data_IF_325673863844
#
_entry.id   IF_325673863844
#
_cell.length_a   1.000
_cell.length_b   1.000
_cell.length_c   1.000
_cell.angle_alpha   90.00
_cell.angle_beta   90.00
_cell.angle_gamma   90.00
#
_symmetry.space_group_name_H-M   'P 1'
#
loop_
_entity.id
_entity.type
_entity.pdbx_description
1 polymer ?
#
# COMPACT_ATOMS: atom_id res chain seq x y z
N UNK A 1 -14.16 7.94 10.06
CA UNK A 1 -14.17 8.25 8.24
C UNK A 1 -13.12 7.16 7.92
N UNK A 2 -13.16 6.33 7.22
CA UNK A 2 -11.58 5.95 6.68
C UNK A 2 -10.92 6.75 5.76
N UNK A 3 -9.90 6.94 5.99
CA UNK A 3 -8.55 7.88 5.02
C UNK A 3 -7.58 6.71 4.30
N UNK A 4 -7.36 6.61 3.19
CA UNK A 4 -6.67 6.04 2.28
C UNK A 4 -5.49 6.94 1.62
N UNK A 5 -4.46 6.79 1.18
CA UNK A 5 -3.36 7.18 0.07
C UNK A 5 -3.32 5.93 -0.82
N UNK A 6 -3.49 5.90 -1.83
CA UNK A 6 -3.39 5.13 -3.06
C UNK A 6 -2.30 5.72 -3.63
N UNK A 7 -0.96 4.43 -3.98
CA UNK A 7 0.06 4.48 -4.70
C UNK A 7 0.36 3.56 -5.71
N UNK A 8 1.69 4.11 -6.23
CA UNK A 8 2.07 2.97 -7.83
C UNK A 8 3.41 3.82 -7.37
N UNK A 9 4.39 2.16 -7.41
CA UNK A 9 5.84 2.67 -7.12
C UNK A 9 6.34 2.87 -8.45
N UNK A 10 7.31 4.34 -8.71
CA UNK A 10 7.87 4.71 -9.76
C UNK A 10 9.16 3.94 -9.81
N UNK A 11 9.54 3.71 -11.08
CA UNK A 11 11.24 3.59 -11.47
C UNK A 11 12.08 4.66 -10.85
N UNK A 12 13.19 4.18 -10.59
CA UNK A 12 14.50 5.06 -9.49
C UNK A 12 14.81 6.32 -10.55
N UNK A 13 14.60 6.21 -12.00
CA UNK A 13 14.68 7.47 -13.24
C UNK A 13 13.47 8.51 -13.09
N UNK A 14 12.64 7.89 -12.58
CA UNK A 14 11.59 9.16 -12.62
C UNK A 14 11.56 10.09 -11.91
N UNK A 15 12.33 11.69 -11.98
CA UNK A 15 12.65 12.80 -11.04
C UNK A 15 11.00 13.71 -10.93
N UNK A 16 11.09 14.40 -10.26
CA UNK A 16 10.22 16.05 -10.11
C UNK A 16 9.88 16.29 -11.61
N UNK A 17 10.80 16.45 -12.62
CA UNK A 17 10.51 16.80 -13.33
C UNK A 17 10.22 16.02 -14.28
N UNK A 18 10.28 14.95 -14.49
CA UNK A 18 9.54 13.95 -15.54
C UNK A 18 7.84 13.59 -14.91
N UNK A 19 7.83 13.41 -13.95
CA UNK A 19 6.35 14.00 -12.62
C UNK A 19 5.12 15.25 -13.19
N UNK A 20 6.13 16.63 -13.09
CA UNK A 20 5.50 17.64 -13.47
C UNK A 20 5.74 17.50 -15.07
N UNK A 21 6.38 16.91 -15.59
CA UNK A 21 5.91 17.03 -17.21
C UNK A 21 4.73 15.71 -17.64
N UNK A 22 4.98 14.73 -17.18
CA UNK A 22 3.85 13.90 -16.95
C UNK A 22 2.52 14.63 -16.69
N UNK A 23 2.11 15.03 -15.49
CA UNK A 23 0.72 16.04 -15.23
C UNK A 23 0.61 16.54 -16.29
N UNK A 24 1.32 17.80 -16.99
CA UNK A 24 0.95 18.70 -17.89
C UNK A 24 0.39 17.40 -19.09
N UNK A 25 1.13 16.81 -19.82
CA UNK A 25 0.71 16.20 -20.84
C UNK A 25 -0.89 15.04 -20.08
N UNK A 26 -0.41 14.44 -19.25
CA UNK A 26 -2.13 13.79 -19.08
C UNK A 26 -3.06 15.04 -18.98
N UNK A 27 -3.01 16.19 -18.56
CA UNK A 27 -3.56 17.01 -18.13
C UNK A 27 -4.42 17.71 -19.70
N UNK A 28 -3.68 17.68 -20.42
CA UNK A 28 -3.90 18.59 -22.03
C UNK A 28 -4.64 17.49 -22.83
N UNK A 29 -4.14 15.89 -22.57
CA UNK A 29 -4.47 15.16 -23.66
C UNK A 29 -5.78 14.38 -22.63
N UNK A 30 -5.78 14.06 -21.83
CA UNK A 30 -7.00 13.44 -20.69
C UNK A 30 -8.38 14.32 -20.25
N UNK A 31 -7.78 15.17 -20.32
CA UNK A 31 -8.41 16.45 -18.94
C UNK A 31 -8.95 15.55 -18.00
N UNK A 32 -7.83 14.92 -16.89
CA UNK A 32 -8.24 14.30 -16.09
C UNK A 32 -8.06 15.63 -14.89
N UNK A 33 -8.68 15.49 -13.73
CA UNK A 33 -8.31 16.11 -12.49
C UNK A 33 -7.07 15.60 -11.82
N UNK A 34 -6.06 15.92 -11.67
CA UNK A 34 -5.09 15.37 -11.22
C UNK A 34 -4.51 16.53 -9.72
N UNK A 35 -5.05 17.18 -9.48
CA UNK A 35 -4.77 17.90 -7.96
C UNK A 35 -4.57 17.21 -6.81
N UNK A 36 -4.72 16.32 -7.10
CA UNK A 36 -4.29 15.55 -5.83
C UNK A 36 -3.02 14.13 -5.64
N UNK A 37 -2.85 14.16 -6.94
CA UNK A 37 -1.71 13.32 -7.38
C UNK A 37 -0.29 14.07 -6.74
N UNK A 38 0.06 13.08 -6.13
CA UNK A 38 1.65 13.88 -5.49
C UNK A 38 2.43 12.50 -6.02
N UNK A 39 4.22 13.59 -6.16
CA UNK A 39 4.87 12.77 -6.19
C UNK A 39 5.99 13.16 -4.77
N UNK A 40 6.60 11.87 -4.39
CA UNK A 40 6.25 11.30 -2.89
C UNK A 40 7.49 10.26 -2.68
N UNK A 41 8.75 10.46 -2.43
CA UNK A 41 9.29 9.19 -1.86
C UNK A 41 8.90 8.53 -0.20
N UNK A 42 8.67 7.48 -0.08
CA UNK A 42 8.64 6.60 1.19
C UNK A 42 9.19 5.52 1.21
N UNK A 43 9.87 6.19 3.10
CA UNK A 43 10.76 4.92 3.59
C UNK A 43 10.05 4.42 4.71
N UNK A 44 9.76 3.39 4.29
CA UNK A 44 8.59 2.32 5.24
C UNK A 44 9.04 1.80 5.96
N UNK A 45 10.33 1.24 6.27
CA UNK A 45 11.19 1.06 7.46
C UNK A 45 10.50 -0.96 7.71
N UNK A 46 11.25 -1.06 9.32
CA UNK A 46 10.66 -2.56 9.45
C UNK A 46 8.81 -2.35 9.57
N UNK A 47 8.85 -4.00 9.00
CA UNK A 47 7.41 -3.89 9.12
C UNK A 47 7.09 -5.78 9.21
N UNK A 48 5.94 -6.54 9.52
CA UNK A 48 5.69 -7.63 8.99
C UNK A 48 4.74 -7.87 8.06
N UNK A 49 4.41 -8.47 7.10
CA UNK A 49 4.04 -8.90 6.24
C UNK A 49 3.22 -10.68 6.01
N UNK A 50 2.34 -10.52 5.31
CA UNK A 50 1.55 -11.53 4.88
C UNK A 50 0.91 -11.40 3.37
N UNK A 51 0.86 -12.72 2.89
CA UNK A 51 -0.03 -12.87 1.82
C UNK A 51 -1.52 -13.38 2.37
N UNK A 52 -2.41 -12.34 1.99
CA UNK A 52 -3.79 -12.55 2.04
C UNK A 52 -4.19 -13.72 0.45
N UNK A 53 -5.12 -14.93 0.61
CA UNK A 53 -5.52 -15.31 -0.46
C UNK A 53 -6.61 -15.65 -0.67
N UNK A 54 -7.88 -14.99 -1.02
CA UNK A 54 -8.92 -14.89 -1.01
C UNK A 54 -9.70 -13.10 -0.84
N UNK A 55 -11.20 -13.26 -0.31
CA UNK A 55 -11.56 -11.83 -0.20
C UNK A 55 -10.84 -10.94 0.48
N UNK A 56 -11.26 -9.97 0.86
CA UNK A 56 -10.79 -8.57 1.58
C UNK A 56 -11.28 -9.12 2.66
N UNK A 57 -12.98 -9.52 3.01
CA UNK A 57 -13.83 -9.89 3.90
C UNK A 57 -12.80 -10.82 4.67
N UNK A 58 -11.96 -11.73 4.35
CA UNK A 58 -11.28 -12.32 5.29
C UNK A 58 -9.84 -12.58 5.74
N UNK A 59 -9.65 -10.78 5.24
CA UNK A 59 -8.22 -10.28 5.74
C UNK A 59 -7.90 -10.23 7.14
N UNK A 60 -9.43 -9.96 7.74
CA UNK A 60 -8.71 -9.91 9.53
C UNK A 60 -8.19 -11.05 10.02
N UNK A 61 -8.38 -12.15 9.34
CA UNK A 61 -8.05 -13.46 9.97
C UNK A 61 -6.46 -14.00 9.56
N UNK A 62 -5.81 -13.03 8.33
CA UNK A 62 -4.64 -12.64 7.91
C UNK A 62 -3.93 -11.76 9.04
N UNK A 63 -4.62 -10.66 9.34
CA UNK A 63 -4.03 -9.60 10.39
C UNK A 63 -3.86 -10.37 11.83
N UNK A 64 -4.40 -11.15 12.09
CA UNK A 64 -4.72 -11.51 13.40
C UNK A 64 -3.28 -12.75 13.53
N UNK A 65 -3.16 -13.30 12.30
CA UNK A 65 -1.92 -14.14 12.62
C UNK A 65 -0.27 -13.45 12.41
N UNK A 66 -0.46 -11.99 11.64
CA UNK A 66 0.58 -10.97 11.84
C UNK A 66 0.72 -10.34 12.85
N UNK A 67 -0.42 -9.87 13.77
CA UNK A 67 -0.66 -9.42 15.16
C UNK A 67 0.26 -10.71 15.82
N UNK A 68 -0.37 -11.90 16.29
CA UNK A 68 0.26 -12.87 17.08
C UNK A 68 1.83 -12.88 16.02
N UNK A 69 2.04 -13.27 15.30
CA UNK A 69 3.60 -13.07 15.04
C UNK A 69 4.50 -11.99 15.88
N UNK A 70 4.05 -10.89 15.34
CA UNK A 70 4.40 -9.57 16.45
C UNK A 70 4.70 -10.04 17.26
N UNK A 71 3.68 -10.06 18.32
CA UNK A 71 4.20 -10.90 19.56
C UNK A 71 5.21 -11.81 20.17
N UNK A 72 4.66 -12.78 19.29
CA UNK A 72 5.71 -13.93 19.58
C UNK A 72 7.63 -13.66 19.39
N UNK A 73 7.48 -12.62 18.43
CA UNK A 73 8.95 -11.98 17.99
C UNK A 73 9.58 -10.62 18.72
N UNK A 74 8.56 -10.44 19.73
CA UNK A 74 9.26 -9.23 21.12
C UNK A 74 9.23 -7.99 20.18
N UNK A 75 8.49 -7.75 19.02
CA UNK A 75 8.13 -6.23 18.42
C UNK A 75 6.87 -5.19 18.37
N UNK A 76 6.59 -4.46 18.28
CA UNK A 76 5.39 -3.39 18.79
C UNK A 76 5.00 -2.83 17.37
N UNK A 77 3.77 -2.72 17.02
CA UNK A 77 3.19 -2.54 15.66
C UNK A 77 3.38 -0.84 16.87
N UNK A 78 3.82 -0.42 15.03
CA UNK A 78 4.13 1.37 15.06
C UNK A 78 3.37 1.79 13.80
N UNK A 79 1.93 1.85 14.11
CA UNK A 79 0.92 2.47 13.09
C UNK A 79 0.87 3.97 13.94
N UNK A 80 1.26 5.08 12.92
CA UNK A 80 1.08 6.16 13.31
C UNK A 80 0.63 7.41 12.59
N UNK A 81 0.39 8.93 12.54
CA UNK A 81 0.56 9.55 11.56
C UNK A 81 1.41 9.24 10.44
N UNK A 82 2.88 9.04 10.77
CA UNK A 82 3.31 8.65 9.15
C UNK A 82 4.09 7.62 8.57
N UNK A 83 3.27 6.63 9.58
CA UNK A 83 3.30 4.65 8.90
C UNK A 83 2.15 4.62 9.29
N UNK A 84 1.47 4.04 8.14
CA UNK A 84 -0.01 3.09 8.07
C UNK A 84 0.03 2.15 7.96
N UNK A 85 -1.14 1.49 7.94
CA UNK A 85 -1.35 0.08 7.33
C UNK A 85 -1.39 -0.22 5.65
N UNK A 86 -0.70 -0.86 5.47
CA UNK A 86 -0.33 -0.99 3.90
C UNK A 86 -0.74 -2.33 2.83
N UNK A 87 -1.75 -2.38 2.29
CA UNK A 87 -2.08 -2.94 1.43
C UNK A 87 -1.48 -3.25 -0.17
N UNK A 88 -1.17 -3.80 -0.42
CA UNK A 88 -0.53 -4.29 -1.97
C UNK A 88 -1.53 -5.23 -2.71
N UNK A 89 -2.35 -4.42 -3.88
CA UNK A 89 -3.12 -5.63 -4.26
C UNK A 89 -2.53 -6.34 -5.51
N UNK A 90 -1.78 -7.49 -5.50
CA UNK A 90 -1.29 -7.90 -6.95
C UNK A 90 -2.36 -8.45 -7.95
N UNK A 91 -3.88 -8.54 -7.32
CA UNK A 91 -4.62 -8.99 -8.46
C UNK A 91 -5.63 -8.11 -9.36
N UNK A 92 -5.85 -8.04 -10.16
CA UNK A 92 -7.00 -7.58 -10.97
C UNK A 92 -8.77 -8.07 -10.24
N UNK A 93 -9.63 -7.27 -9.42
CA UNK A 93 -10.58 -7.82 -9.11
C UNK A 93 -11.81 -8.08 -10.00
N UNK A 94 -11.58 -7.37 -11.12
CA UNK A 94 -12.65 -7.83 -12.23
C UNK A 94 -11.89 -8.88 -13.17
N UNK A 95 -11.09 -9.16 -13.22
CA UNK A 95 -10.37 -10.39 -14.15
C UNK A 95 -10.25 -11.79 -13.34
N UNK A 96 -10.17 -11.97 -12.04
CA UNK A 96 -9.75 -12.22 -11.12
C UNK A 96 -10.85 -13.06 -10.11
N UNK A 97 -10.86 -14.01 -9.94
CA UNK A 97 -12.14 -15.10 -9.07
C UNK A 97 -11.71 -15.06 -7.71
N UNK A 98 -13.10 -14.52 -6.67
CA UNK A 98 -12.47 -14.26 -5.56
C UNK A 98 -11.19 -15.06 -4.87
N UNK A 99 -11.54 -16.46 -4.78
CA UNK A 99 -10.70 -17.18 -4.25
C UNK A 99 -9.66 -17.41 -4.79
N UNK A 100 -8.84 -16.67 -5.74
CA UNK A 100 -7.79 -16.26 -5.97
C UNK A 100 -6.91 -15.28 -5.60
N UNK A 101 -7.84 -14.07 -5.42
CA UNK A 101 -7.37 -12.48 -4.89
C UNK A 101 -6.30 -12.84 -3.99
N UNK A 102 -4.99 -12.25 -4.13
CA UNK A 102 -3.93 -11.75 -3.87
C UNK A 102 -3.94 -10.54 -3.10
N UNK A 103 -3.84 -10.40 -1.54
CA UNK A 103 -3.63 -8.89 -1.25
C UNK A 103 -1.98 -9.53 -0.21
N UNK A 104 -1.10 -8.47 -0.69
CA UNK A 104 0.29 -8.22 0.77
C UNK A 104 -0.68 -7.41 1.86
N UNK A 105 -0.81 -8.10 3.02
CA UNK A 105 -1.22 -7.14 3.99
C UNK A 105 0.11 -6.75 4.89
N UNK A 106 0.43 -5.73 5.18
CA UNK A 106 2.25 -5.03 5.85
C UNK A 106 1.42 -3.94 7.21
N UNK A 107 2.01 -4.58 8.10
CA UNK A 107 1.94 -3.88 9.25
C UNK A 107 3.20 -2.89 9.83
N UNK A 108 3.45 -1.94 9.88
CA UNK A 108 4.64 -1.37 10.04
C UNK A 108 4.94 -1.66 11.79
N UNK A 109 6.16 -1.96 12.27
CA UNK A 109 6.96 -1.91 13.36
C UNK A 109 7.74 -1.33 14.21
N UNK A 110 8.38 -2.02 14.99
CA UNK A 110 9.57 -1.08 15.86
C UNK A 110 9.93 -2.25 16.73
N UNK A 111 11.08 -2.14 17.10
CA UNK A 111 12.01 -3.07 18.31
C UNK A 111 11.25 -2.65 19.51
N UNK A 112 11.05 -3.22 20.60
CA UNK A 112 10.34 -3.08 21.88
C UNK A 112 12.28 -2.07 22.80
#
# INVERSE_FOLDING_TARGET
MFNFIAMIRLPDFVTQDVFDWAIQEASEKKQFDLHNVEFLSMHEGLCVQALNIGSYDEEPATIDKIHKFIEEQGLQVDINDDRHHHEIYLSDPQRTKVENLKTVLRIPVKNN
#
